data_IF_563012959305
#
_entry.id   IF_563012959305
#
_cell.length_a   1.000
_cell.length_b   1.000
_cell.length_c   1.000
_cell.angle_alpha   90.00
_cell.angle_beta   90.00
_cell.angle_gamma   90.00
#
_symmetry.space_group_name_H-M   'P 1'
#
loop_
_entity.id
_entity.type
_entity.pdbx_description
1 polymer ?
#
# COMPACT_ATOMS: atom_id res chain seq x y z
N UNK A 1 15.27 48.76 8.23
CA UNK A 1 14.45 48.25 8.56
C UNK A 1 14.16 48.70 8.23
N UNK A 2 14.54 48.65 8.03
CA UNK A 2 13.74 47.95 8.46
C UNK A 2 13.78 48.09 8.29
N UNK A 3 14.23 48.12 7.29
CA UNK A 3 13.05 47.80 8.22
C UNK A 3 13.35 47.64 7.99
N UNK A 4 13.55 47.92 7.35
CA UNK A 4 12.96 47.77 8.08
C UNK A 4 12.87 46.65 7.75
N UNK A 5 12.88 46.75 7.24
CA UNK A 5 12.31 46.09 7.39
C UNK A 5 11.94 46.00 6.97
N UNK A 6 11.72 45.71 6.82
CA UNK A 6 11.31 45.08 6.79
C UNK A 6 11.50 44.51 6.38
N UNK A 7 11.43 44.61 5.43
CA UNK A 7 11.40 43.91 5.93
C UNK A 7 11.15 43.40 5.79
N UNK A 8 11.93 43.09 5.70
CA UNK A 8 10.95 42.20 6.56
C UNK A 8 11.03 41.86 5.71
N UNK A 9 10.99 41.99 5.49
CA UNK A 9 10.58 41.45 5.61
C UNK A 9 10.25 41.07 4.93
N UNK A 10 10.81 40.82 4.41
CA UNK A 10 10.39 40.01 4.79
C UNK A 10 10.54 39.40 4.72
N UNK A 11 11.69 39.72 4.78
CA UNK A 11 11.69 39.01 5.12
C UNK A 11 11.80 39.11 6.29
N UNK A 12 11.45 39.19 6.45
CA UNK A 12 11.71 38.92 7.30
C UNK A 12 10.44 38.77 7.72
N UNK A 13 10.59 38.59 8.12
CA UNK A 13 9.59 37.62 8.20
C UNK A 13 9.76 36.88 8.09
N UNK A 14 10.45 37.19 8.02
CA UNK A 14 10.83 36.29 7.92
C UNK A 14 11.05 35.98 9.01
N UNK A 15 11.82 36.12 9.35
CA UNK A 15 12.39 35.79 10.17
C UNK A 15 11.81 35.32 11.14
N UNK A 16 11.37 35.36 11.22
CA UNK A 16 11.23 35.44 12.53
C UNK A 16 11.04 35.30 13.05
N UNK A 17 11.71 35.38 12.58
CA UNK A 17 11.44 34.30 12.76
C UNK A 17 11.86 33.90 13.82
N UNK A 18 12.56 34.01 13.58
CA UNK A 18 13.29 33.72 14.13
C UNK A 18 13.08 33.37 14.91
N UNK A 19 13.74 33.74 14.71
CA UNK A 19 14.11 33.28 15.76
C UNK A 19 13.75 32.97 15.50
N UNK A 20 13.79 32.96 15.34
CA UNK A 20 13.26 32.55 15.24
C UNK A 20 13.37 31.63 15.00
N UNK A 21 12.88 31.08 15.40
CA UNK A 21 12.72 29.77 14.99
C UNK A 21 12.33 29.88 13.68
N UNK A 22 13.01 29.29 12.75
CA UNK A 22 12.74 29.10 11.35
C UNK A 22 12.78 27.87 10.61
N UNK A 23 11.30 27.61 10.19
CA UNK A 23 10.78 26.46 9.74
C UNK A 23 10.82 26.47 8.19
N UNK A 24 12.19 25.51 8.13
CA UNK A 24 12.43 25.43 6.46
C UNK A 24 11.07 24.42 6.06
N UNK A 25 10.93 25.48 4.51
CA UNK A 25 10.55 25.08 3.56
C UNK A 25 10.08 23.67 2.85
N UNK A 26 9.36 23.02 3.04
CA UNK A 26 9.28 21.67 2.59
C UNK A 26 8.57 21.86 0.90
N UNK A 27 9.10 21.07 0.10
CA UNK A 27 8.84 20.85 -0.96
C UNK A 27 7.20 20.44 -1.28
N UNK A 28 6.42 20.73 -2.16
CA UNK A 28 4.93 20.05 -2.07
C UNK A 28 4.94 18.37 -2.14
N UNK A 29 6.29 17.63 -2.75
CA UNK A 29 6.08 16.78 -2.68
C UNK A 29 6.34 15.87 -1.68
N UNK A 30 7.09 16.51 -1.26
CA UNK A 30 6.92 15.52 0.75
C UNK A 30 5.75 15.96 1.69
N UNK A 31 4.98 16.95 1.17
CA UNK A 31 3.83 17.30 1.99
C UNK A 31 2.93 16.37 1.43
N UNK A 32 3.04 16.10 0.20
CA UNK A 32 2.02 15.31 -0.46
C UNK A 32 0.95 14.12 0.46
N UNK A 33 -0.14 13.81 0.96
CA UNK A 33 -0.58 12.71 1.27
C UNK A 33 -1.21 12.05 0.39
N UNK A 34 -1.30 10.62 0.57
CA UNK A 34 -2.05 10.03 0.05
C UNK A 34 -3.32 9.46 -0.04
N UNK A 35 -4.08 9.29 -0.54
CA UNK A 35 -5.67 9.63 -0.39
C UNK A 35 -5.72 7.81 -0.94
N UNK A 36 -5.96 6.96 0.27
CA UNK A 36 -5.62 5.31 -0.05
C UNK A 36 -7.22 4.31 0.24
N UNK A 37 -7.71 4.17 -0.58
CA UNK A 37 -9.18 3.08 -0.34
C UNK A 37 -8.80 2.38 0.63
N UNK A 38 -9.46 1.79 1.43
CA UNK A 38 -9.36 0.38 2.01
C UNK A 38 -10.20 -0.40 1.49
N UNK A 39 -9.64 -1.26 1.22
CA UNK A 39 -11.03 -2.55 -0.09
C UNK A 39 -10.56 -3.25 1.38
N UNK A 40 -12.15 -4.38 1.87
CA UNK A 40 -12.37 -4.97 2.37
C UNK A 40 -12.74 -6.60 1.94
N UNK A 41 -14.00 -6.19 1.53
CA UNK A 41 -14.48 -7.56 0.48
C UNK A 41 -14.51 -6.83 -1.15
N UNK A 42 -14.20 -7.87 -1.64
CA UNK A 42 -14.23 -7.93 -3.09
C UNK A 42 -15.24 -8.95 -3.70
N UNK A 43 -16.36 -8.39 -4.56
CA UNK A 43 -17.53 -9.12 -5.17
C UNK A 43 -16.92 -9.88 -6.02
N UNK A 44 -16.92 -11.24 -6.59
CA UNK A 44 -16.70 -12.02 -7.58
C UNK A 44 -17.15 -10.51 -9.09
N UNK A 45 -16.77 -10.61 -9.91
CA UNK A 45 -16.56 -10.28 -11.00
C UNK A 45 -16.61 -8.70 -11.25
N UNK A 46 -16.19 -8.01 -9.87
CA UNK A 46 -16.11 -6.57 -9.74
C UNK A 46 -15.34 -5.99 -9.58
N UNK A 47 -14.34 -4.91 -10.71
CA UNK A 47 -13.10 -4.39 -10.02
C UNK A 47 -12.60 -4.30 -8.93
N UNK A 48 -11.52 -4.49 -8.46
CA UNK A 48 -11.16 -4.39 -7.19
C UNK A 48 -11.29 -3.16 -6.54
N UNK A 49 -11.17 -2.32 -7.22
CA UNK A 49 -11.25 -0.50 -6.91
C UNK A 49 -12.63 -0.20 -7.01
N UNK A 50 -13.24 -1.10 -7.48
CA UNK A 50 -14.81 -0.61 -7.33
C UNK A 50 -15.41 0.21 -6.03
N UNK A 51 -16.56 1.06 -6.42
CA UNK A 51 -16.77 1.86 -5.10
C UNK A 51 -16.97 0.84 -4.00
N UNK A 52 -18.45 -0.24 -4.21
CA UNK A 52 -18.91 -0.91 -3.09
C UNK A 52 -18.07 -1.73 -2.21
N UNK A 53 -16.40 -1.70 -2.83
CA UNK A 53 -15.60 -2.31 -1.93
C UNK A 53 -15.09 -1.84 -1.04
N UNK A 54 -15.02 -0.24 -1.22
CA UNK A 54 -14.60 0.66 -0.50
C UNK A 54 -15.16 0.66 0.70
N UNK A 55 -14.30 0.20 2.43
CA UNK A 55 -15.07 0.71 3.49
C UNK A 55 -14.68 1.99 3.67
N UNK A 56 -13.40 2.26 4.00
CA UNK A 56 -12.91 3.82 4.17
C UNK A 56 -11.95 3.82 3.21
N UNK A 57 -11.69 5.41 3.57
CA UNK A 57 -10.40 6.52 3.04
C UNK A 57 -9.38 6.18 4.29
N UNK A 58 -7.87 5.82 4.12
CA UNK A 58 -7.45 6.53 4.80
C UNK A 58 -6.41 8.04 3.74
N UNK A 59 -5.70 8.74 4.86
CA UNK A 59 -4.94 9.83 4.46
C UNK A 59 -3.34 9.23 4.83
N UNK A 60 -2.42 9.12 3.87
CA UNK A 60 -0.75 8.75 4.51
C UNK A 60 -0.02 9.55 3.79
N UNK A 61 1.52 9.40 4.29
CA UNK A 61 1.74 10.94 3.98
C UNK A 61 2.69 9.47 3.06
N UNK A 62 2.98 10.01 1.70
CA UNK A 62 3.53 9.44 0.66
C UNK A 62 4.96 9.06 1.17
N UNK A 63 5.35 9.84 2.26
CA UNK A 63 7.09 9.54 2.33
C UNK A 63 7.21 7.72 2.89
N UNK A 64 6.11 8.07 4.02
CA UNK A 64 6.19 6.34 3.87
C UNK A 64 6.22 5.37 3.19
N UNK A 65 6.08 5.23 2.16
CA UNK A 65 6.53 4.39 1.36
C UNK A 65 7.67 4.50 0.17
N UNK A 66 8.36 3.19 -0.20
CA UNK A 66 9.35 3.56 -0.86
C UNK A 66 8.86 3.50 -2.34
N UNK A 67 7.88 3.05 -2.66
CA UNK A 67 6.79 2.54 -3.67
C UNK A 67 5.45 3.25 -3.67
N UNK A 68 5.23 4.10 -4.36
CA UNK A 68 3.20 4.46 -3.81
C UNK A 68 2.70 3.94 -4.05
N UNK A 69 1.90 3.15 -3.16
CA UNK A 69 0.44 2.96 -3.18
C UNK A 69 -0.55 3.40 -3.88
N UNK A 70 -1.43 2.57 -4.84
CA UNK A 70 -2.77 2.88 -4.86
C UNK A 70 -3.87 2.54 -4.08
N UNK A 71 -3.99 1.11 -3.07
CA UNK A 71 -4.98 1.62 -2.53
C UNK A 71 -4.52 0.68 -1.27
N UNK A 72 -5.43 -0.15 -0.52
CA UNK A 72 -5.18 -0.81 0.93
C UNK A 72 -6.17 -2.45 0.52
N UNK A 73 -5.31 -3.18 1.08
CA UNK A 73 -6.21 -4.05 1.09
C UNK A 73 -6.23 -4.78 2.45
N UNK A 74 -7.68 -5.03 3.21
CA UNK A 74 -7.50 -5.94 4.44
C UNK A 74 -7.20 -6.93 4.37
N UNK A 75 -6.14 -7.67 4.96
CA UNK A 75 -5.29 -8.93 4.91
C UNK A 75 -6.57 -10.15 5.69
N UNK A 76 -7.07 -11.00 5.17
CA UNK A 76 -7.51 -12.41 5.43
C UNK A 76 -7.10 -13.65 5.73
N UNK A 77 -7.13 -14.18 7.05
CA UNK A 77 -6.23 -15.48 7.42
C UNK A 77 -4.96 -15.06 7.76
N UNK A 78 -4.37 -15.63 7.65
CA UNK A 78 -2.79 -15.71 8.41
C UNK A 78 -1.67 -17.37 7.04
N UNK A 79 -1.74 -17.12 5.99
CA UNK A 79 -1.38 -18.04 4.77
C UNK A 79 -0.06 -17.16 4.67
N UNK A 80 0.29 -15.68 5.41
CA UNK A 80 1.58 -14.99 5.06
C UNK A 80 1.82 -14.87 6.77
N UNK A 81 1.76 -15.28 7.04
CA UNK A 81 2.43 -14.92 8.83
C UNK A 81 3.70 -14.98 8.84
N UNK A 82 4.66 -16.15 7.91
CA UNK A 82 5.92 -16.13 8.40
C UNK A 82 6.92 -14.89 8.04
N UNK A 83 6.18 -13.85 6.74
CA UNK A 83 6.45 -12.70 6.49
C UNK A 83 6.17 -11.90 7.14
N UNK A 84 5.35 -11.98 8.50
CA UNK A 84 4.73 -10.52 9.30
C UNK A 84 3.36 -10.03 8.78
N UNK A 85 2.87 -10.97 7.89
CA UNK A 85 1.82 -10.22 7.21
C UNK A 85 0.83 -10.82 8.00
N UNK A 86 -0.01 -10.37 8.71
CA UNK A 86 -1.39 -11.13 9.78
C UNK A 86 -2.64 -10.73 9.60
N UNK A 87 -3.29 -11.51 9.73
CA UNK A 87 -4.95 -11.30 10.03
C UNK A 87 -5.33 -10.20 9.91
N UNK A 88 -6.31 -8.99 9.52
CA UNK A 88 -6.63 -7.96 9.92
C UNK A 88 -5.46 -6.66 9.61
N UNK A 89 -4.30 -7.07 9.07
CA UNK A 89 -3.49 -6.09 8.43
C UNK A 89 -3.83 -5.28 7.27
N UNK A 90 -3.24 -4.05 7.32
CA UNK A 90 -3.86 -3.30 6.09
C UNK A 90 -2.65 -2.80 4.95
N UNK A 91 -2.71 -4.31 3.59
CA UNK A 91 -2.08 -3.98 2.66
C UNK A 91 -1.67 -3.32 1.87
N UNK A 92 -0.21 -2.69 2.17
CA UNK A 92 -0.41 -1.15 0.94
C UNK A 92 -0.22 -2.10 0.00
N UNK A 93 -0.97 -1.19 -1.76
CA UNK A 93 -1.12 -2.37 -2.42
C UNK A 93 -0.75 -1.33 -3.71
N UNK A 94 0.51 -1.35 -4.73
CA UNK A 94 0.27 -0.73 -5.66
C UNK A 94 -0.43 -1.55 -7.06
N UNK A 95 -0.98 -1.01 -7.64
CA UNK A 95 -1.71 -1.46 -9.13
C UNK A 95 -0.91 -1.65 -10.09
N UNK A 96 -0.82 -2.85 -10.55
CA UNK A 96 0.04 -3.72 -11.84
C UNK A 96 -0.49 -5.01 -12.15
N UNK A 97 0.06 -5.09 -13.30
CA UNK A 97 -0.58 -6.50 -13.99
C UNK A 97 0.48 -7.92 -13.90
N UNK A 98 1.97 -7.36 -13.70
CA UNK A 98 2.54 -8.13 -13.74
C UNK A 98 3.45 -8.17 -12.38
N UNK A 99 4.26 -9.12 -12.19
CA UNK A 99 4.94 -9.58 -11.19
C UNK A 99 5.96 -10.40 -11.70
N UNK A 100 7.06 -10.24 -10.74
CA UNK A 100 8.40 -11.05 -10.59
C UNK A 100 8.70 -12.03 -9.50
N UNK A 101 9.41 -12.87 -10.23
CA UNK A 101 9.53 -14.38 -9.16
C UNK A 101 9.73 -13.37 -7.41
N UNK A 102 9.10 -14.02 -6.49
CA UNK A 102 9.54 -14.18 -5.38
C UNK A 102 8.84 -12.68 -4.67
N UNK A 103 8.25 -12.00 -5.70
CA UNK A 103 7.35 -10.86 -5.29
C UNK A 103 5.93 -11.39 -4.43
N UNK A 104 5.74 -10.37 -3.56
CA UNK A 104 4.39 -10.67 -2.93
C UNK A 104 3.63 -9.74 -3.94
N UNK A 105 2.57 -10.89 -3.97
CA UNK A 105 1.38 -10.08 -4.92
C UNK A 105 -0.39 -10.12 -4.18
N UNK A 106 -1.00 -9.37 -4.96
CA UNK A 106 -2.63 -9.28 -4.71
C UNK A 106 -2.91 -10.30 -5.85
N UNK A 107 -3.81 -11.21 -5.58
CA UNK A 107 -4.08 -12.30 -6.81
C UNK A 107 -5.56 -12.56 -6.50
N UNK A 108 -6.15 -12.66 -7.95
CA UNK A 108 -7.14 -12.62 -8.27
C UNK A 108 -7.53 -14.24 -8.94
N UNK A 109 -7.78 -15.00 -8.38
CA UNK A 109 -8.30 -16.76 -9.09
C UNK A 109 -9.67 -16.87 -8.83
N UNK A 110 -10.39 -17.04 -10.25
CA UNK A 110 -11.62 -17.48 -10.33
C UNK A 110 -12.36 -15.89 -9.51
N UNK A 111 -13.35 -16.39 -8.22
CA UNK A 111 -13.87 -15.75 -7.89
C UNK A 111 -13.11 -14.86 -6.65
N UNK A 112 -11.98 -15.59 -6.14
CA UNK A 112 -11.34 -14.99 -4.94
C UNK A 112 -10.38 -13.78 -5.25
N UNK A 113 -9.91 -13.54 -3.69
CA UNK A 113 -9.06 -12.75 -3.52
C UNK A 113 -7.79 -13.16 -2.98
N UNK A 114 -6.72 -13.30 -3.02
CA UNK A 114 -5.35 -13.67 -2.10
C UNK A 114 -4.23 -13.09 -2.79
N UNK A 115 -3.10 -13.14 -1.25
CA UNK A 115 -2.35 -12.43 -1.12
C UNK A 115 -1.35 -13.35 -0.88
N UNK A 116 -0.57 -13.61 -1.69
CA UNK A 116 0.62 -14.66 -1.62
C UNK A 116 2.04 -14.25 -2.62
N UNK A 117 3.28 -14.57 -2.51
CA UNK A 117 4.14 -15.29 -3.10
C UNK A 117 4.21 -15.45 -4.43
N UNK A 118 4.47 -14.34 -5.59
CA UNK A 118 4.33 -14.98 -6.51
C UNK A 118 5.74 -15.81 -7.29
N UNK A 119 5.17 -16.81 -8.08
CA UNK A 119 6.24 -17.62 -8.93
C UNK A 119 5.92 -17.70 -10.56
N UNK A 120 6.74 -18.56 -11.09
CA UNK A 120 6.84 -18.77 -12.33
C UNK A 120 7.62 -19.39 -12.65
N UNK A 121 7.01 -21.05 -12.93
CA UNK A 121 7.99 -21.94 -12.90
C UNK A 121 7.43 -23.22 -14.48
N UNK A 122 8.61 -23.29 -15.29
CA UNK A 122 7.92 -23.83 -16.20
C UNK A 122 6.79 -23.67 -16.68
N UNK A 123 6.47 -21.84 -16.68
CA UNK A 123 5.50 -21.70 -17.79
C UNK A 123 3.82 -21.62 -17.17
N UNK A 124 4.07 -22.32 -15.76
CA UNK A 124 3.18 -21.89 -14.70
C UNK A 124 3.18 -21.35 -13.46
N UNK A 125 1.85 -20.20 -13.17
CA UNK A 125 1.94 -19.84 -11.86
C UNK A 125 1.49 -20.19 -10.95
N UNK A 126 2.50 -20.40 -9.97
CA UNK A 126 2.48 -20.99 -8.63
C UNK A 126 2.25 -19.99 -7.45
N UNK A 127 1.29 -19.64 -6.78
CA UNK A 127 0.91 -18.80 -5.47
C UNK A 127 1.67 -19.35 -4.25
N UNK A 128 2.66 -18.81 -3.84
CA UNK A 128 2.87 -19.58 -2.47
C UNK A 128 2.65 -19.00 -1.07
N UNK A 129 2.12 -19.87 -0.05
CA UNK A 129 1.87 -19.09 0.85
C UNK A 129 3.28 -18.98 1.95
N UNK A 130 2.97 -18.37 3.00
CA UNK A 130 4.29 -18.29 3.86
C UNK A 130 4.07 -18.47 5.17
N UNK A 131 3.32 -20.03 5.19
CA UNK A 131 3.03 -20.65 6.33
C UNK A 131 2.94 -21.89 6.06
N UNK A 132 3.54 -22.99 6.64
CA UNK A 132 3.31 -24.48 6.42
C UNK A 132 1.90 -25.14 6.62
N UNK A 133 0.85 -24.23 7.33
CA UNK A 133 -0.74 -24.99 7.38
C UNK A 133 -0.85 -24.68 6.18
N UNK A 134 -0.80 -23.78 5.39
CA UNK A 134 -1.28 -23.93 3.83
C UNK A 134 -0.32 -24.17 2.93
N UNK A 135 -1.07 -24.73 1.69
CA UNK A 135 -0.62 -25.02 0.52
C UNK A 135 -0.85 -24.06 -0.81
N UNK A 136 0.77 -24.83 -1.30
CA UNK A 136 0.81 -23.75 -2.71
C UNK A 136 -0.34 -23.96 -3.72
N UNK A 137 -1.19 -22.92 -4.43
CA UNK A 137 -1.77 -23.00 -5.22
C UNK A 137 -1.56 -22.50 -6.73
N UNK A 138 -1.43 -23.52 -7.50
CA UNK A 138 -0.80 -23.40 -8.89
C UNK A 138 -2.09 -23.31 -9.88
N UNK A 139 -1.83 -22.27 -10.60
CA UNK A 139 -2.95 -21.47 -11.32
C UNK A 139 -2.80 -22.54 -12.50
N UNK A 140 -4.45 -23.62 -13.08
CA UNK A 140 -3.74 -23.76 -14.09
C UNK A 140 -4.46 -23.41 -15.37
N UNK A 141 -3.49 -23.64 -16.67
CA UNK A 141 -3.79 -23.41 -17.97
C UNK A 141 -5.25 -23.04 -18.04
N UNK A 142 -5.76 -21.94 -18.56
CA UNK A 142 -7.23 -21.44 -18.67
C UNK A 142 -8.07 -21.66 -17.55
N UNK A 143 -7.30 -21.36 -16.42
CA UNK A 143 -7.90 -20.70 -14.91
C UNK A 143 -7.48 -19.26 -15.10
N UNK A 144 -8.71 -18.48 -15.16
CA UNK A 144 -9.20 -16.73 -14.77
C UNK A 144 -8.19 -16.80 -13.44
N UNK A 145 -7.28 -16.11 -13.89
CA UNK A 145 -5.92 -15.32 -13.16
C UNK A 145 -6.14 -14.37 -13.49
N UNK A 146 -5.63 -12.97 -12.55
CA UNK A 146 -4.89 -11.83 -12.71
C UNK A 146 -4.49 -11.39 -11.56
N UNK A 147 -3.23 -10.51 -11.49
CA UNK A 147 -2.48 -9.69 -10.89
C UNK A 147 -2.88 -8.04 -10.45
N UNK A 148 -3.30 -8.37 -9.37
CA UNK A 148 -4.06 -7.29 -8.89
C UNK A 148 -3.58 -6.22 -8.72
N UNK A 149 -2.10 -6.83 -7.78
CA UNK A 149 -1.17 -5.41 -7.73
C UNK A 149 -0.31 -6.15 -6.93
N UNK A 150 1.03 -5.64 -6.59
CA UNK A 150 2.11 -5.83 -5.58
C UNK A 150 1.90 -5.75 -4.19
N UNK A 151 2.80 -5.86 -3.20
CA UNK A 151 2.65 -5.52 -1.68
C UNK A 151 4.11 -4.57 -2.27
N UNK A 152 3.75 -3.40 -1.51
CA UNK A 152 4.74 -2.30 -1.05
C UNK A 152 4.57 -1.92 0.03
N UNK A 153 3.80 -2.34 1.14
CA UNK A 153 3.81 -1.93 2.47
C UNK A 153 3.29 -2.19 3.39
N UNK A 154 3.06 -2.30 4.71
CA UNK A 154 2.25 -3.06 5.70
C UNK A 154 1.57 -1.78 6.28
N UNK A 155 0.53 -1.57 7.23
CA UNK A 155 0.14 -0.83 8.05
C UNK A 155 -0.66 -2.04 8.87
N UNK A 156 -0.42 -1.82 10.41
CA UNK A 156 -1.03 -2.45 11.55
C UNK A 156 -1.26 -1.79 12.48
N UNK A 157 -2.75 -1.54 12.85
CA UNK A 157 -2.75 -0.68 14.49
C UNK A 157 -3.16 -1.88 15.50
N UNK A 158 -2.49 -2.37 16.07
CA UNK A 158 -2.24 -3.29 17.71
C UNK A 158 -2.25 -1.99 18.69
N UNK A 159 -3.60 -2.78 19.45
CA UNK A 159 -3.37 -2.35 20.92
C UNK A 159 -2.47 -3.33 21.51
N UNK A 160 -1.51 -2.50 22.20
CA UNK A 160 -0.52 -2.34 23.16
C UNK A 160 -1.13 -1.83 24.17
N UNK A 161 -1.20 -3.24 25.04
CA UNK A 161 -1.54 -2.96 26.33
C UNK A 161 -0.43 -3.65 27.63
#
# INVERSE_FOLDING_TARGET
>A
GTSRGIRLKSSTLQSLQSSHFEQPMLPLESLAQLCLPLIGRVAAGSPILAQEHVDQTYYVEQSLFNKKPDYLLKVRGMSMRDVGIMDGDLLAVKTTKEAKNGQIVVARIGEEVTVKRFKRVDGLIELHPENPDFQTIVVEPGEPFEIEGLAVGLIRNTMLM
#
